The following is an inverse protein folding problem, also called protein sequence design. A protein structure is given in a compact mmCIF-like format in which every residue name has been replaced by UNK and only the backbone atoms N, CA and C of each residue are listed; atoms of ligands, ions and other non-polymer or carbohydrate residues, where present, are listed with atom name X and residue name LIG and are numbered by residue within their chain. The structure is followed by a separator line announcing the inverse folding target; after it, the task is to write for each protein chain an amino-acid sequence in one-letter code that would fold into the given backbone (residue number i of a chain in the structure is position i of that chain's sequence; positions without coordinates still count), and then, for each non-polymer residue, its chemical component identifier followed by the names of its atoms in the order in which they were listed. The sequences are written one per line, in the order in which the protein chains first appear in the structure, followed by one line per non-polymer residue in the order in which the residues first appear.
data_IF_225550995717
#
_entry.id   IF_225550995717
#
_cell.length_a   1.000
_cell.length_b   1.000
_cell.length_c   1.000
_cell.angle_alpha   90.00
_cell.angle_beta   90.00
_cell.angle_gamma   90.00
#
_symmetry.space_group_name_H-M   'P 1'
#
loop_
_entity.id
_entity.type
_entity.pdbx_description
1 polymer ?
#
# COMPACT_ATOMS: atom_id res chain seq x y z
N UNK A 1 -3.94 -31.68 -13.39
CA UNK A 1 -2.59 -30.95 -13.47
C UNK A 1 -2.54 -29.11 -13.94
N UNK A 2 -4.36 -28.73 -13.52
CA UNK A 2 -4.86 -27.17 -13.78
C UNK A 2 -5.11 -26.78 -12.52
N UNK A 3 -5.34 -27.44 -11.50
CA UNK A 3 -5.52 -26.56 -10.20
C UNK A 3 -4.57 -26.43 -9.19
N UNK A 4 -3.10 -26.70 -9.38
CA UNK A 4 -1.86 -26.27 -8.62
C UNK A 4 -1.52 -25.24 -9.45
N UNK A 5 -1.44 -24.83 -10.50
CA UNK A 5 -0.89 -24.11 -11.37
C UNK A 5 -2.01 -22.80 -10.76
N UNK A 6 -2.77 -22.86 -10.97
CA UNK A 6 -4.08 -21.92 -10.45
C UNK A 6 -3.50 -21.42 -9.58
N UNK A 7 -3.20 -22.15 -8.32
CA UNK A 7 -3.11 -22.05 -7.06
C UNK A 7 -1.61 -21.44 -6.23
N UNK A 8 -0.47 -21.56 -6.99
CA UNK A 8 0.91 -21.16 -7.34
C UNK A 8 0.75 -19.79 -7.55
N UNK A 9 -0.49 -19.41 -9.13
CA UNK A 9 -0.45 -18.08 -9.27
C UNK A 9 -1.44 -17.04 -8.58
N UNK A 10 -2.63 -17.50 -8.02
CA UNK A 10 -2.99 -16.41 -6.59
C UNK A 10 -2.04 -16.49 -5.68
N UNK A 11 -1.77 -16.88 -4.98
CA UNK A 11 -0.05 -17.08 -3.94
C UNK A 11 0.59 -16.27 -4.79
N UNK A 12 1.34 -15.77 -5.46
CA UNK A 12 2.00 -15.01 -6.62
C UNK A 12 1.59 -13.32 -6.39
N UNK A 13 0.38 -13.41 -7.37
CA UNK A 13 -0.67 -12.30 -6.51
C UNK A 13 -0.82 -11.74 -5.75
N UNK A 14 -1.24 -12.49 -4.71
CA UNK A 14 -1.74 -12.10 -3.16
C UNK A 14 -0.06 -11.49 -2.84
N UNK A 15 0.97 -12.14 -2.69
CA UNK A 15 2.27 -11.85 -2.15
C UNK A 15 2.44 -10.73 -3.35
N UNK A 16 2.60 -10.21 -4.48
CA UNK A 16 2.89 -9.00 -5.34
C UNK A 16 1.72 -8.15 -4.74
N UNK A 17 0.56 -8.12 -4.54
CA UNK A 17 -0.53 -7.44 -3.81
C UNK A 17 0.24 -6.33 -2.22
N UNK A 18 0.61 -7.68 -1.14
CA UNK A 18 1.07 -6.92 -0.53
C UNK A 18 2.35 -7.08 0.03
N UNK A 19 3.27 -6.76 -1.39
CA UNK A 19 4.34 -6.12 -1.03
C UNK A 19 4.38 -4.77 -1.61
N UNK A 20 3.00 -4.07 -2.07
CA UNK A 20 2.78 -2.74 -2.32
C UNK A 20 3.49 -2.07 -1.73
N UNK A 21 4.24 -0.60 -1.96
CA UNK A 21 4.46 0.15 -0.73
C UNK A 21 3.45 0.89 0.02
N UNK A 22 2.24 0.75 0.00
CA UNK A 22 0.94 1.06 0.77
C UNK A 22 1.01 -0.21 2.29
N UNK A 23 1.12 -1.23 1.80
CA UNK A 23 1.20 -2.21 3.07
C UNK A 23 2.74 -1.88 3.99
N UNK A 24 2.34 -2.10 5.41
CA UNK A 24 3.50 -2.23 6.54
C UNK A 24 4.03 -3.77 6.28
N UNK A 25 4.92 -4.07 5.11
CA UNK A 25 5.67 -5.64 5.57
C UNK A 25 5.86 -5.91 7.10
N UNK A 26 5.32 -5.36 7.83
CA UNK A 26 4.90 -5.93 9.31
C UNK A 26 3.83 -6.21 10.02
N UNK A 27 2.87 -6.17 8.97
CA UNK A 27 1.48 -6.41 9.49
C UNK A 27 1.02 -7.20 8.97
N UNK A 28 -0.12 -8.04 9.61
CA UNK A 28 0.11 -9.41 9.25
C UNK A 28 -1.54 -9.70 8.14
N UNK A 29 -1.44 -9.95 7.44
CA UNK A 29 -2.76 -9.75 6.63
C UNK A 29 -4.04 -10.47 6.97
N UNK A 30 -5.02 -9.29 7.41
CA UNK A 30 -6.29 -9.24 7.96
C UNK A 30 -7.05 -10.16 6.67
N UNK A 31 -7.30 -11.51 6.70
CA UNK A 31 -8.20 -11.62 5.66
C UNK A 31 -10.14 -11.74 5.40
N UNK A 32 -10.23 -10.85 6.47
CA UNK A 32 -11.39 -10.44 6.33
C UNK A 32 -11.74 -9.45 5.06
N UNK A 33 -12.33 -9.85 3.99
CA UNK A 33 -12.25 -9.00 2.81
C UNK A 33 -12.85 -7.47 3.01
N UNK A 34 -14.23 -7.24 3.90
CA UNK A 34 -14.32 -6.21 4.14
C UNK A 34 -14.07 -4.79 5.24
N UNK A 35 -13.54 -5.24 6.32
CA UNK A 35 -12.49 -5.23 7.17
C UNK A 35 -11.32 -4.51 6.21
N UNK A 36 -10.76 -5.44 5.52
CA UNK A 36 -9.63 -5.20 4.58
C UNK A 36 -9.45 -4.45 3.93
N UNK A 37 -10.67 -4.42 3.03
CA UNK A 37 -11.01 -2.81 2.04
C UNK A 37 -10.77 -1.54 2.64
N UNK A 38 -11.50 -1.68 4.08
CA UNK A 38 -11.81 -0.39 4.62
C UNK A 38 -10.74 0.04 5.10
N UNK A 39 -9.51 -1.03 5.93
CA UNK A 39 -8.29 -0.89 6.54
C UNK A 39 -7.22 -0.22 5.35
N UNK A 40 -7.66 -0.51 3.93
CA UNK A 40 -6.73 -0.56 2.90
C UNK A 40 -6.78 0.82 2.59
N UNK A 41 -8.08 1.34 2.22
CA UNK A 41 -8.37 2.89 1.98
C UNK A 41 -8.19 4.09 3.23
N UNK A 42 -8.64 3.41 4.09
CA UNK A 42 -7.66 4.73 5.33
C UNK A 42 -6.00 4.34 5.22
N UNK A 43 -5.41 3.35 5.06
CA UNK A 43 -3.34 3.21 5.03
C UNK A 43 -3.51 4.16 3.80
N UNK A 44 -4.20 3.91 2.29
CA UNK A 44 -3.83 4.35 1.42
C UNK A 44 -3.90 6.14 1.30
N UNK A 45 -5.21 6.63 1.94
CA UNK A 45 -5.12 8.27 2.11
C UNK A 45 -4.45 8.51 3.25
N UNK A 46 -3.80 7.66 3.95
CA UNK A 46 -3.18 8.40 5.27
C UNK A 46 -1.49 8.52 4.09
N UNK A 47 -1.45 7.40 3.56
CA UNK A 47 -0.29 7.28 2.61
C UNK A 47 -0.23 9.05 1.41
N UNK A 48 -1.25 9.12 0.89
CA UNK A 48 -1.20 10.05 0.30
C UNK A 48 -1.05 11.30 0.77
N UNK A 49 -1.96 11.29 1.67
CA UNK A 49 -1.34 12.63 2.97
C UNK A 49 -0.16 12.86 2.93
N UNK A 50 0.42 11.89 3.29
CA UNK A 50 2.24 12.42 3.36
C UNK A 50 2.57 12.67 2.60
N UNK A 51 2.53 12.09 1.29
CA UNK A 51 3.46 12.12 0.28
C UNK A 51 2.83 13.86 0.11
N UNK A 52 1.89 14.43 -0.22
CA UNK A 52 1.55 15.73 -0.14
C UNK A 52 2.09 16.65 0.92
N UNK A 53 2.26 16.26 1.93
CA UNK A 53 3.13 16.90 2.82
C UNK A 53 3.96 17.37 2.88
N UNK A 54 4.75 16.14 2.06
CA UNK A 54 6.35 15.76 1.82
C UNK A 54 7.11 16.63 0.87
N UNK A 55 5.82 16.76 -0.08
CA UNK A 55 6.32 17.81 -1.31
C UNK A 55 5.63 18.83 -0.98
N UNK A 56 5.12 19.58 -0.32
CA UNK A 56 4.75 21.28 -0.07
C UNK A 56 5.65 21.93 1.17
N UNK A 57 6.07 20.84 2.12
CA UNK A 57 7.40 20.76 2.48
C UNK A 57 8.82 21.28 1.71
N UNK A 58 9.02 20.63 0.57
CA UNK A 58 10.32 20.58 0.20
C UNK A 58 9.90 22.10 -1.26
N UNK A 59 8.62 22.26 -1.22
CA UNK A 59 8.15 23.57 -2.44
C UNK A 59 8.60 24.74 -1.70
N UNK A 60 8.21 24.79 -0.50
CA UNK A 60 8.57 25.77 0.76
C UNK A 60 9.93 25.69 0.98
N UNK A 61 10.70 25.13 1.55
CA UNK A 61 11.93 24.74 1.15
C UNK A 61 12.55 25.55 0.53
N UNK A 62 12.46 24.74 -0.94
CA UNK A 62 12.91 25.65 -2.15
C UNK A 62 12.68 27.03 -2.20
N UNK A 63 11.06 27.81 -2.44
CA UNK A 63 10.94 28.80 -2.07
C UNK A 63 11.69 29.39 -1.30
N UNK A 64 11.89 29.51 -0.02
CA UNK A 64 12.86 30.14 1.36
C UNK A 64 14.39 29.70 0.82
N UNK A 65 14.98 29.19 -0.15
CA UNK A 65 16.29 29.02 -0.71
C UNK A 65 16.30 29.85 -1.88
N UNK A 66 15.18 30.47 -2.79
CA UNK A 66 15.24 31.53 -3.78
C UNK A 66 15.86 32.66 -3.31
#
# INVERSE_FOLDING_TARGET
MNGEHYQETLWVLIKAYFQQPLFDQNQLPTFNPLTFRRHYRIQYLEHCWQLDYEIERRRLQLEDHW
#
